data_IF_517437558775
#
_entry.id   IF_517437558775
#
_cell.length_a   1.000
_cell.length_b   1.000
_cell.length_c   1.000
_cell.angle_alpha   90.00
_cell.angle_beta   90.00
_cell.angle_gamma   90.00
#
_symmetry.space_group_name_H-M   'P 1'
#
loop_
_entity.id
_entity.type
_entity.pdbx_description
1 polymer ?
#
# COMPACT_ATOMS: atom_id res chain seq x y z
N UNK A 1 3.18 -11.99 2.25
CA UNK A 1 3.26 -13.14 1.90
C UNK A 1 3.77 -13.35 0.23
N UNK A 2 3.11 -12.86 -0.45
CA UNK A 2 3.07 -12.33 -2.22
C UNK A 2 4.69 -11.94 -1.60
N UNK A 3 4.73 -10.93 -1.34
CA UNK A 3 6.54 -10.52 -1.08
C UNK A 3 7.58 -11.73 -1.09
N UNK A 4 7.11 -12.04 -0.21
CA UNK A 4 8.42 -13.64 0.39
C UNK A 4 8.29 -14.99 -1.06
N UNK A 5 6.89 -15.13 -1.08
CA UNK A 5 6.85 -16.26 -2.61
C UNK A 5 7.97 -16.01 -3.66
N UNK A 6 7.35 -14.52 -4.17
CA UNK A 6 7.96 -13.94 -5.38
C UNK A 6 9.79 -13.60 -5.44
N UNK A 7 9.96 -13.00 -4.21
CA UNK A 7 11.33 -12.90 -4.19
C UNK A 7 12.40 -13.98 -4.24
N UNK A 8 11.76 -15.66 -3.86
CA UNK A 8 13.27 -16.17 -3.89
C UNK A 8 13.47 -16.29 -2.26
N UNK A 9 13.07 -15.89 -1.75
CA UNK A 9 13.66 -15.29 -0.11
C UNK A 9 12.71 -16.42 1.03
N UNK A 10 12.92 -17.52 0.33
CA UNK A 10 12.34 -18.62 1.30
C UNK A 10 12.99 -18.41 2.77
N UNK A 11 12.34 -18.24 4.22
CA UNK A 11 12.87 -18.88 5.19
C UNK A 11 12.65 -20.61 4.89
N UNK A 12 13.48 -21.48 5.17
CA UNK A 12 13.33 -22.95 5.20
C UNK A 12 12.09 -23.19 5.91
N UNK A 13 11.07 -24.17 5.06
CA UNK A 13 9.94 -24.56 5.96
C UNK A 13 10.29 -25.33 6.85
N UNK A 14 10.09 -25.76 8.13
CA UNK A 14 10.53 -26.75 8.95
C UNK A 14 10.07 -27.90 8.34
N UNK A 15 11.00 -29.11 8.32
CA UNK A 15 10.92 -30.48 7.98
C UNK A 15 10.32 -31.41 9.47
N UNK A 16 9.37 -31.75 9.64
CA UNK A 16 8.63 -32.54 9.98
C UNK A 16 9.16 -33.78 10.25
N UNK A 17 10.36 -33.96 11.19
CA UNK A 17 11.25 -34.50 12.71
C UNK A 17 11.73 -34.12 13.69
N UNK A 18 11.05 -34.55 14.81
CA UNK A 18 11.57 -33.86 15.88
C UNK A 18 12.93 -33.93 16.41
N UNK A 19 13.56 -33.76 16.60
CA UNK A 19 14.61 -33.34 17.80
C UNK A 19 14.86 -31.49 17.64
N UNK A 20 14.73 -31.36 18.93
CA UNK A 20 15.30 -29.88 19.62
C UNK A 20 16.49 -29.83 19.52
N UNK A 21 16.21 -28.68 18.31
CA UNK A 21 17.57 -28.18 18.03
C UNK A 21 17.05 -26.75 17.78
N UNK A 22 18.21 -25.85 19.04
CA UNK A 22 17.75 -24.47 18.16
C UNK A 22 17.72 -23.86 17.06
N UNK A 23 16.55 -24.00 16.35
CA UNK A 23 16.75 -22.91 15.14
C UNK A 23 17.89 -21.73 15.14
N UNK A 24 18.16 -21.81 14.00
CA UNK A 24 19.53 -20.80 13.66
C UNK A 24 17.91 -19.72 13.49
N UNK A 25 18.09 -18.15 14.11
CA UNK A 25 17.24 -17.00 14.22
C UNK A 25 17.74 -17.09 12.33
N UNK A 26 16.80 -17.22 11.57
CA UNK A 26 16.22 -16.95 10.40
C UNK A 26 16.25 -15.33 10.20
N UNK A 27 17.93 -14.98 9.82
CA UNK A 27 18.04 -13.57 9.56
C UNK A 27 17.14 -13.16 8.22
N UNK A 28 16.44 -12.39 8.63
CA UNK A 28 15.30 -11.87 7.34
C UNK A 28 16.19 -11.22 6.06
N UNK A 29 15.90 -11.68 4.78
CA UNK A 29 16.60 -11.21 3.92
C UNK A 29 16.38 -9.56 3.64
N UNK A 30 15.58 -8.74 4.20
CA UNK A 30 15.18 -7.76 4.24
C UNK A 30 15.55 -6.78 5.60
N UNK A 31 17.18 -6.72 6.14
CA UNK A 31 17.75 -6.14 7.15
C UNK A 31 17.40 -4.35 7.15
N UNK A 32 17.45 -3.54 5.74
CA UNK A 32 16.81 -2.31 5.66
C UNK A 32 15.91 -2.11 5.23
N UNK A 33 14.22 -1.93 5.55
CA UNK A 33 13.21 -1.28 4.79
C UNK A 33 12.62 -0.25 5.65
N UNK A 34 12.27 0.22 4.46
CA UNK A 34 11.02 1.62 4.37
C UNK A 34 10.26 1.20 3.87
N UNK A 35 8.80 1.95 4.90
CA UNK A 35 7.60 1.84 4.11
C UNK A 35 7.24 3.56 3.86
N UNK A 36 6.90 3.76 3.12
CA UNK A 36 5.92 5.12 2.57
C UNK A 36 4.44 5.45 2.64
N UNK A 37 4.46 6.00 3.35
CA UNK A 37 2.50 6.34 3.54
C UNK A 37 2.18 4.80 4.16
N UNK A 38 2.74 5.32 5.92
CA UNK A 38 2.37 4.25 6.74
C UNK A 38 0.85 4.39 7.37
N UNK A 39 0.34 5.41 7.00
CA UNK A 39 -0.92 5.83 8.11
C UNK A 39 -0.79 5.13 9.40
N UNK A 40 -1.99 4.16 9.72
CA UNK A 40 -2.17 4.18 11.30
C UNK A 40 -1.22 2.39 11.48
N UNK A 41 -0.04 2.27 10.50
CA UNK A 41 0.65 1.47 10.77
C UNK A 41 0.44 -0.06 10.84
N UNK A 42 -0.92 -0.24 10.27
CA UNK A 42 -1.89 -1.59 9.96
C UNK A 42 -0.89 -2.64 9.09
N UNK A 43 -0.31 -1.94 8.15
CA UNK A 43 0.94 -2.56 7.50
C UNK A 43 2.20 -2.60 8.17
N UNK A 44 2.90 -1.41 9.08
CA UNK A 44 3.88 -1.57 9.42
C UNK A 44 4.21 -2.93 10.65
N UNK A 45 3.34 -3.21 11.25
CA UNK A 45 2.96 -3.91 12.23
C UNK A 45 3.50 -5.51 11.10
N UNK A 46 2.78 -5.48 10.93
CA UNK A 46 3.19 -6.33 9.87
C UNK A 46 4.65 -7.25 9.30
N UNK A 47 4.93 -5.91 8.86
CA UNK A 47 5.71 -6.02 8.03
C UNK A 47 7.32 -6.29 9.43
N UNK A 48 7.02 -5.88 10.34
CA UNK A 48 8.06 -6.36 11.77
C UNK A 48 7.75 -7.61 12.58
N UNK A 49 6.41 -7.56 12.46
CA UNK A 49 6.24 -9.51 12.86
C UNK A 49 6.60 -10.17 12.09
N UNK A 50 6.79 -10.15 10.06
CA UNK A 50 6.98 -11.23 9.46
C UNK A 50 8.61 -10.93 8.84
N UNK A 51 9.04 -9.59 9.34
CA UNK A 51 10.17 -9.32 8.39
C UNK A 51 11.41 -9.56 9.42
N UNK A 52 11.03 -8.55 10.72
CA UNK A 52 12.26 -8.51 12.12
C UNK A 52 13.14 -7.69 10.94
N UNK A 53 13.15 -6.46 10.68
CA UNK A 53 14.14 -5.93 9.88
C UNK A 53 15.20 -5.43 10.88
N UNK A 54 16.28 -5.03 10.58
CA UNK A 54 17.39 -4.50 11.56
C UNK A 54 17.38 -2.91 11.77
N UNK A 55 16.73 -2.79 10.16
CA UNK A 55 16.33 -1.36 10.56
C UNK A 55 15.15 -0.47 9.64
N UNK A 56 14.08 -0.24 10.14
CA UNK A 56 12.61 0.48 9.50
C UNK A 56 12.33 1.64 9.46
N UNK A 57 12.58 2.61 8.59
CA UNK A 57 12.06 3.47 8.11
C UNK A 57 10.48 3.70 7.96
N UNK A 58 9.54 3.85 9.02
CA UNK A 58 8.15 4.71 8.75
C UNK A 58 8.11 6.09 8.14
N UNK A 59 7.43 6.30 7.09
CA UNK A 59 7.21 7.94 6.58
C UNK A 59 5.28 7.52 6.26
N UNK A 60 5.09 9.13 7.08
CA UNK A 60 3.49 9.32 6.12
C UNK A 60 3.76 11.15 6.18
N UNK A 61 3.12 11.66 5.22
CA UNK A 61 2.89 13.15 4.54
C UNK A 61 2.28 13.99 6.25
N UNK A 62 1.47 12.95 6.88
CA UNK A 62 0.58 13.59 8.01
C UNK A 62 0.92 13.15 9.11
N UNK A 63 2.22 14.13 10.18
CA UNK A 63 2.54 14.75 11.23
C UNK A 63 2.04 13.28 12.47
N UNK A 64 0.85 13.55 12.31
CA UNK A 64 -0.39 12.89 13.61
C UNK A 64 -0.57 11.50 13.26
N UNK A 65 0.05 10.96 12.24
CA UNK A 65 0.35 9.21 12.36
C UNK A 65 1.36 8.68 13.13
N UNK A 66 2.01 9.81 13.75
CA UNK A 66 3.41 9.30 14.49
C UNK A 66 2.34 8.10 16.24
N UNK A 67 1.32 9.02 16.17
CA UNK A 67 0.96 8.50 17.59
C UNK A 67 0.12 7.53 16.87
N UNK A 68 -0.33 7.05 16.25
CA UNK A 68 -1.06 5.79 15.75
C UNK A 68 0.04 4.41 15.33
N UNK A 69 1.03 4.98 15.27
CA UNK A 69 2.44 4.09 15.38
C UNK A 69 3.53 3.74 16.49
N UNK A 70 2.64 4.80 17.56
CA UNK A 70 3.84 5.04 18.73
C UNK A 70 4.01 3.93 19.70
N UNK A 71 2.87 2.38 19.46
CA UNK A 71 3.19 1.76 20.38
C UNK A 71 4.28 0.67 19.31
N UNK A 72 4.27 0.55 18.04
CA UNK A 72 5.22 -0.08 17.63
C UNK A 72 6.74 0.87 17.85
N UNK A 73 6.92 2.34 18.07
CA UNK A 73 8.41 2.67 18.42
C UNK A 73 8.31 2.51 19.87
N UNK A 74 7.43 2.64 20.65
CA UNK A 74 7.93 2.05 21.90
C UNK A 74 8.24 1.10 22.64
N UNK A 75 7.75 0.14 21.65
CA UNK A 75 7.90 -1.53 22.02
C UNK A 75 9.48 -1.91 21.49
N UNK A 76 9.90 -0.68 20.40
CA UNK A 76 11.19 -1.03 19.91
C UNK A 76 12.65 -0.88 20.94
N UNK A 77 12.72 -1.54 21.93
CA UNK A 77 13.84 -1.26 22.80
C UNK A 77 15.11 -1.27 21.76
N UNK A 78 15.57 -1.25 20.16
CA UNK A 78 16.72 -1.27 19.97
C UNK A 78 16.78 -0.14 19.06
N UNK A 79 15.73 0.84 19.20
CA UNK A 79 15.78 2.23 18.08
C UNK A 79 15.56 1.72 16.66
N UNK A 80 15.26 0.60 16.49
CA UNK A 80 15.21 0.22 14.48
C UNK A 80 14.18 0.65 14.17
N UNK A 81 13.35 1.45 14.48
CA UNK A 81 12.10 1.96 13.71
C UNK A 81 11.95 3.88 14.46
N UNK A 82 11.88 4.12 13.12
CA UNK A 82 12.14 5.52 12.64
C UNK A 82 11.04 5.93 11.98
N UNK A 83 10.20 7.04 12.81
CA UNK A 83 9.20 7.91 11.78
C UNK A 83 9.62 8.93 11.40
N UNK A 84 9.51 9.92 9.92
CA UNK A 84 9.93 10.49 9.66
C UNK A 84 8.24 11.04 8.81
N UNK A 85 7.74 12.02 9.19
CA UNK A 85 6.64 13.05 8.43
C UNK A 85 6.85 13.95 7.63
N UNK A 86 6.86 13.63 6.57
CA UNK A 86 7.46 14.29 5.04
C UNK A 86 6.65 13.65 3.68
N UNK A 87 6.65 14.39 2.86
CA UNK A 87 6.38 14.10 1.29
C UNK A 87 7.45 13.08 0.92
N UNK A 88 6.52 11.63 0.58
CA UNK A 88 7.73 10.62 0.09
C UNK A 88 8.05 10.46 -0.84
N UNK A 89 7.17 11.46 -2.01
CA UNK A 89 7.97 12.18 -3.39
C UNK A 89 9.40 13.05 -3.15
N UNK A 90 9.38 13.26 -2.36
CA UNK A 90 11.26 14.23 -1.51
C UNK A 90 12.04 13.49 -0.40
N UNK A 91 11.65 12.23 -0.30
CA UNK A 91 12.11 12.03 1.07
C UNK A 91 13.04 11.43 0.59
N UNK A 92 14.35 11.15 1.21
CA UNK A 92 15.38 10.43 0.69
C UNK A 92 15.36 9.32 2.20
N UNK A 93 15.68 8.54 1.16
CA UNK A 93 15.73 6.85 1.83
C UNK A 93 16.84 6.61 2.29
N UNK A 94 17.18 5.71 3.48
CA UNK A 94 18.65 5.39 3.40
C UNK A 94 19.20 4.66 2.49
N UNK A 95 20.30 5.18 2.50
CA UNK A 95 21.38 4.59 1.24
C UNK A 95 21.42 2.46 1.37
N UNK A 96 21.51 1.72 0.23
CA UNK A 96 21.58 0.69 0.33
C UNK A 96 20.28 0.14 0.83
N UNK A 97 19.34 0.35 1.06
CA UNK A 97 17.71 -0.13 1.39
C UNK A 97 17.30 -1.93 0.96
N UNK A 98 17.08 -2.48 1.20
CA UNK A 98 16.63 -3.95 0.84
C UNK A 98 15.27 -4.06 0.18
N UNK A 99 14.48 -3.02 1.10
CA UNK A 99 13.25 -3.14 0.81
C UNK A 99 12.58 -1.87 0.73
N UNK A 100 12.12 -0.95 -0.12
CA UNK A 100 11.12 0.49 -0.09
C UNK A 100 9.97 -0.15 -0.36
N UNK A 101 8.66 -0.24 0.73
CA UNK A 101 7.17 -0.70 0.38
C UNK A 101 6.26 -0.01 0.59
N UNK A 102 5.15 -0.36 0.30
CA UNK A 102 3.85 0.87 0.65
C UNK A 102 2.81 -0.22 0.19
N UNK A 103 1.34 0.42 1.27
CA UNK A 103 0.29 0.25 0.86
C UNK A 103 -0.66 1.04 0.85
N UNK A 104 -1.23 1.31 -0.87
CA UNK A 104 -2.28 2.15 -1.00
C UNK A 104 -1.62 3.99 -0.80
N UNK A 105 -0.59 3.89 -0.66
CA UNK A 105 -0.21 5.70 -1.06
C UNK A 105 0.02 5.78 -2.49
N UNK A 106 0.99 5.32 -3.31
CA UNK A 106 1.39 5.75 -4.52
C UNK A 106 -0.12 6.36 -5.62
N UNK A 107 -1.16 6.04 -5.47
CA UNK A 107 -2.32 7.12 -5.79
C UNK A 107 -2.35 8.76 -5.23
N UNK A 108 -1.49 9.29 -4.45
CA UNK A 108 -1.62 10.47 -4.16
C UNK A 108 -0.64 10.80 -5.03
N UNK A 109 0.37 10.60 -5.72
CA UNK A 109 1.79 11.14 -6.01
C UNK A 109 1.39 11.84 -7.46
N UNK A 110 2.20 12.86 -7.35
CA UNK A 110 2.02 13.78 -8.27
C UNK A 110 2.74 13.31 -9.66
N UNK A 111 4.48 13.09 -9.13
CA UNK A 111 5.40 12.23 -10.59
C UNK A 111 5.92 10.90 -9.89
N UNK A 112 4.76 9.79 -10.14
CA UNK A 112 5.15 8.56 -9.94
C UNK A 112 6.70 8.06 -10.76
N UNK A 113 6.70 8.53 -11.70
CA UNK A 113 7.95 8.63 -12.56
C UNK A 113 9.25 8.79 -11.85
N UNK A 114 9.53 10.25 -11.10
CA UNK A 114 10.50 10.45 -10.47
C UNK A 114 10.45 9.94 -9.32
N UNK A 115 9.47 9.60 -8.41
CA UNK A 115 9.62 9.04 -7.72
C UNK A 115 10.10 7.38 -7.52
N UNK A 116 10.15 6.53 -8.68
CA UNK A 116 10.07 5.67 -8.91
C UNK A 116 11.71 6.05 -9.54
N UNK A 117 12.16 6.43 -9.87
CA UNK A 117 13.88 6.77 -10.12
C UNK A 117 14.43 7.49 -8.76
N UNK A 118 13.92 7.67 -7.95
CA UNK A 118 14.75 8.13 -6.43
C UNK A 118 14.48 6.30 -5.92
N UNK A 119 13.55 5.59 -5.49
CA UNK A 119 13.13 4.31 -5.04
C UNK A 119 14.55 3.43 -6.05
N UNK A 120 14.79 3.18 -7.25
CA UNK A 120 16.12 3.37 -7.61
C UNK A 120 17.51 3.69 -6.92
N UNK A 121 17.59 4.70 -6.98
CA UNK A 121 18.76 5.12 -6.58
C UNK A 121 18.92 4.57 -4.95
N UNK A 122 18.12 4.91 -3.94
CA UNK A 122 18.23 3.95 -2.58
C UNK A 122 18.44 2.77 -2.61
N UNK A 123 17.62 2.39 -3.27
CA UNK A 123 18.19 0.59 -3.27
C UNK A 123 19.24 0.00 -3.53
N UNK A 124 19.13 -1.19 -2.55
CA UNK A 124 20.71 -1.69 -2.45
C UNK A 124 20.58 -2.51 -4.11
N UNK A 125 21.49 -2.94 -4.64
CA UNK A 125 21.34 -3.65 -5.79
C UNK A 125 20.90 -4.97 -5.54
N UNK A 126 20.17 -5.39 -6.50
CA UNK A 126 18.87 -6.24 -6.03
C UNK A 126 17.72 -6.30 -4.98
N UNK A 127 17.81 -5.36 -4.37
CA UNK A 127 16.60 -4.32 -3.74
C UNK A 127 15.51 -4.30 -4.35
N UNK A 128 14.25 -4.33 -4.02
CA UNK A 128 13.04 -4.60 -4.33
C UNK A 128 12.35 -3.38 -3.71
N UNK A 129 11.21 -2.98 -4.84
CA UNK A 129 10.00 -2.13 -4.82
C UNK A 129 9.10 -2.90 -5.02
N UNK A 130 8.60 -3.24 -3.35
CA UNK A 130 6.73 -3.53 -3.51
C UNK A 130 5.76 -2.55 -3.02
N UNK A 131 4.80 -2.39 -3.70
CA UNK A 131 3.93 -1.72 -3.25
C UNK A 131 2.48 -2.06 -4.12
N UNK A 132 1.12 -1.73 -3.10
CA UNK A 132 -0.37 -1.76 -3.73
C UNK A 132 -0.16 -0.35 -4.17
N UNK A 133 -1.39 -0.34 -5.14
CA UNK A 133 -2.48 0.73 -5.07
C UNK A 133 -3.63 -0.07 -5.94
N UNK A 134 -3.89 1.35 -6.90
CA UNK A 134 -5.80 1.05 -7.04
C UNK A 134 -5.22 1.35 -8.38
N UNK A 135 -6.30 0.81 -9.28
CA UNK A 135 -6.63 1.00 -10.88
C UNK A 135 -7.93 1.79 -10.95
N UNK A 136 -8.37 2.05 -12.29
CA UNK A 136 -9.19 2.75 -13.22
C UNK A 136 -10.51 2.83 -12.37
N UNK A 137 -10.93 1.30 -12.06
CA UNK A 137 -12.10 0.82 -11.18
C UNK A 137 -12.36 0.86 -9.61
N UNK A 138 -11.21 1.71 -9.31
CA UNK A 138 -11.30 1.73 -8.11
C UNK A 138 -12.61 2.81 -7.48
N UNK A 139 -13.57 2.68 -6.53
CA UNK A 139 -14.65 3.67 -6.58
C UNK A 139 -15.34 3.94 -7.74
N UNK A 140 -15.91 3.63 -8.64
CA UNK A 140 -16.06 3.55 -10.27
C UNK A 140 -17.68 4.13 -9.83
N UNK A 141 -18.30 3.91 -8.63
CA UNK A 141 -19.69 4.04 -8.23
C UNK A 141 -19.64 5.54 -7.75
N UNK A 142 -19.30 5.99 -6.65
CA UNK A 142 -18.70 7.20 -6.28
C UNK A 142 -18.10 8.05 -7.45
N UNK A 143 -16.77 7.82 -7.97
CA UNK A 143 -16.68 8.41 -9.37
C UNK A 143 -17.66 8.87 -10.07
N UNK A 144 -18.32 8.05 -10.49
CA UNK A 144 -19.66 8.30 -10.95
C UNK A 144 -20.96 9.14 -10.92
N UNK A 145 -21.28 8.92 -9.62
CA UNK A 145 -22.42 10.06 -9.19
C UNK A 145 -21.72 11.18 -8.60
N UNK A 146 -20.77 11.34 -8.57
CA UNK A 146 -19.98 12.11 -7.23
C UNK A 146 -19.51 13.54 -8.73
N UNK A 147 -18.49 12.92 -9.75
CA UNK A 147 -17.79 13.59 -10.38
C UNK A 147 -15.94 13.58 -9.84
N UNK A 148 -16.07 12.60 -8.58
CA UNK A 148 -15.22 13.05 -7.61
C UNK A 148 -14.01 12.22 -7.60
N UNK A 149 -12.42 11.54 -7.62
CA UNK A 149 -12.39 11.00 -7.50
C UNK A 149 -10.57 10.48 -7.97
N UNK A 150 -9.46 9.74 -7.33
CA UNK A 150 -8.43 10.11 -8.04
C UNK A 150 -8.02 10.10 -9.37
N UNK A 151 -6.96 10.31 -10.25
CA UNK A 151 -6.96 9.58 -11.64
C UNK A 151 -5.94 8.05 -11.63
N UNK A 152 -6.05 7.62 -11.21
CA UNK A 152 -5.46 5.85 -11.25
C UNK A 152 -4.69 5.50 -12.16
N UNK A 153 -3.46 5.31 -12.21
CA UNK A 153 -2.45 4.78 -13.22
C UNK A 153 -3.38 3.38 -13.36
N UNK A 154 -3.71 2.78 -14.45
CA UNK A 154 -4.00 1.37 -15.09
C UNK A 154 -2.20 0.38 -14.98
N UNK A 155 -2.61 -0.40 -14.94
CA UNK A 155 -0.91 -1.85 -14.27
C UNK A 155 -0.13 -1.29 -15.50
N UNK A 156 -0.89 -1.35 -16.83
CA UNK A 156 0.20 -0.99 -18.20
C UNK A 156 1.40 -0.03 -17.96
N UNK A 157 0.38 1.10 -17.18
CA UNK A 157 1.52 2.23 -17.49
C UNK A 157 2.33 2.36 -16.36
N UNK A 158 2.16 1.49 -15.21
CA UNK A 158 2.78 1.21 -13.92
C UNK A 158 3.92 0.32 -14.56
N UNK A 159 3.98 -0.62 -15.21
CA UNK A 159 4.63 -1.76 -15.94
C UNK A 159 5.84 -0.95 -16.94
N UNK A 160 5.03 0.31 -17.60
CA UNK A 160 5.86 1.14 -18.27
C UNK A 160 7.13 1.92 -18.21
N UNK A 161 6.53 2.58 -16.60
CA UNK A 161 7.04 3.60 -15.73
C UNK A 161 8.41 2.76 -15.15
N UNK A 162 7.97 1.18 -14.49
CA UNK A 162 9.03 0.50 -13.94
C UNK A 162 9.99 -0.19 -14.87
N UNK A 163 9.55 -0.37 -15.51
CA UNK A 163 10.52 -1.52 -16.98
C UNK A 163 11.85 -0.56 -17.25
N UNK A 164 12.42 0.72 -17.21
CA UNK A 164 13.31 0.67 -17.73
C UNK A 164 14.58 0.69 -16.93
N UNK A 165 14.05 0.71 -15.22
CA UNK A 165 14.95 0.25 -13.74
C UNK A 165 15.06 -0.60 -13.11
N UNK A 166 13.59 -1.33 -13.26
CA UNK A 166 13.19 -2.62 -12.68
C UNK A 166 13.18 -3.73 -13.49
N UNK A 167 13.37 -4.64 -12.58
CA UNK A 167 13.00 -6.31 -13.50
C UNK A 167 11.72 -6.79 -12.55
N UNK A 168 10.36 -6.35 -13.05
CA UNK A 168 9.06 -6.62 -12.93
C UNK A 168 8.90 -8.34 -12.13
N UNK A 169 8.85 -8.25 -10.97
CA UNK A 169 8.80 -9.93 -10.36
C UNK A 169 7.64 -10.45 -10.62
N UNK A 170 6.51 -9.62 -10.22
CA UNK A 170 5.26 -10.05 -10.03
C UNK A 170 4.34 -8.37 -9.97
N UNK A 171 3.52 -8.29 -10.90
CA UNK A 171 2.27 -7.19 -11.27
C UNK A 171 1.14 -7.68 -11.47
N UNK A 172 -0.20 -7.86 -10.35
CA UNK A 172 -1.34 -8.14 -11.09
C UNK A 172 -2.29 -7.30 -10.56
N UNK A 173 -3.71 -7.39 -11.28
CA UNK A 173 -5.19 -6.40 -10.45
C UNK A 173 -5.73 -7.26 -10.29
N UNK A 174 -7.16 -7.10 -9.51
CA UNK A 174 -7.75 -7.48 -9.73
C UNK A 174 -9.43 -6.91 -9.17
N UNK A 175 -10.49 -7.20 -9.22
CA UNK A 175 -11.91 -6.17 -9.31
C UNK A 175 -12.74 -6.91 -7.91
N UNK A 176 -12.91 -6.20 -6.61
CA UNK A 176 -12.70 -6.95 -5.64
C UNK A 176 -14.82 -6.20 -5.33
N UNK A 177 -15.28 -6.81 -5.25
CA UNK A 177 -16.79 -6.26 -5.01
C UNK A 177 -17.37 -6.45 -3.69
N UNK A 178 -17.23 -4.77 -2.84
CA UNK A 178 -17.57 -5.37 -1.67
C UNK A 178 -19.49 -5.02 -1.79
N UNK A 179 -20.41 -6.11 -0.79
CA UNK A 179 -21.66 -5.70 -0.99
C UNK A 179 -22.02 -4.58 0.42
N UNK A 180 -23.19 -3.94 0.72
CA UNK A 180 -23.40 -3.10 1.66
C UNK A 180 -24.88 -2.76 1.66
N UNK A 181 -25.42 -2.60 2.56
CA UNK A 181 -26.47 -2.72 2.74
C UNK A 181 -27.26 -1.61 2.77
N UNK A 182 -26.74 -0.18 2.63
CA UNK A 182 -26.97 0.59 1.96
C UNK A 182 -25.62 1.89 1.45
N UNK A 183 -26.47 2.65 0.79
CA UNK A 183 -25.55 4.08 0.44
C UNK A 183 -25.23 4.54 1.29
N UNK A 184 -25.59 4.67 2.59
CA UNK A 184 -24.69 5.72 3.86
C UNK A 184 -23.67 4.74 4.38
N UNK A 185 -24.14 3.68 4.17
CA UNK A 185 -22.92 2.42 5.17
C UNK A 185 -21.51 2.31 3.70
N UNK A 186 -21.90 2.45 2.84
CA UNK A 186 -20.86 3.03 1.85
C UNK A 186 -20.15 4.32 2.06
N UNK A 187 -20.40 5.37 2.34
CA UNK A 187 -19.63 6.62 2.44
C UNK A 187 -19.30 6.51 3.76
N UNK A 188 -20.11 5.46 5.14
CA UNK A 188 -18.99 5.40 6.00
C UNK A 188 -18.04 4.50 5.82
N UNK A 189 -17.62 3.67 5.36
CA UNK A 189 -17.06 3.05 5.37
C UNK A 189 -15.78 3.75 4.55
N UNK A 190 -16.29 4.31 3.56
CA UNK A 190 -15.06 5.41 3.05
C UNK A 190 -14.24 6.53 3.82
N UNK A 191 -15.38 6.58 4.60
CA UNK A 191 -14.66 7.46 5.94
C UNK A 191 -13.43 7.22 6.82
N UNK A 192 -13.92 5.56 7.35
CA UNK A 192 -13.20 5.17 7.97
C UNK A 192 -12.18 4.50 6.96
N UNK A 193 -11.98 4.05 6.36
CA UNK A 193 -10.78 4.23 5.14
C UNK A 193 -9.58 5.28 4.90
N UNK A 194 -10.46 6.57 5.24
CA UNK A 194 -9.41 7.83 5.07
C UNK A 194 -9.39 8.19 3.47
N UNK A 195 -10.51 7.91 2.48
CA UNK A 195 -10.43 8.19 1.51
C UNK A 195 -11.21 8.96 1.05
N UNK A 196 -11.91 10.34 2.19
CA UNK A 196 -12.86 11.62 2.06
C UNK A 196 -11.44 12.43 1.88
N UNK A 197 -10.43 12.26 2.26
CA UNK A 197 -9.59 13.66 1.07
C UNK A 197 -9.41 14.49 0.46
N UNK A 198 -10.80 13.96 -0.83
CA UNK A 198 -11.13 14.62 -1.49
C UNK A 198 -11.87 15.44 -2.66
N UNK A 199 -13.48 15.16 -1.17
CA UNK A 199 -14.68 16.29 -1.50
C UNK A 199 -14.52 17.02 -0.21
N UNK A 200 -14.06 18.47 -1.04
CA UNK A 200 -14.21 19.69 -0.43
C UNK A 200 -15.93 19.94 0.20
N UNK A 201 -17.12 19.41 -0.33
CA UNK A 201 -18.47 19.85 -0.24
C UNK A 201 -19.08 19.39 0.85
N UNK A 202 -19.85 20.13 1.22
CA UNK A 202 -21.03 19.72 2.74
C UNK A 202 -21.75 18.84 1.95
N UNK A 203 -22.65 18.13 2.35
CA UNK A 203 -23.73 17.32 2.72
C UNK A 203 -24.51 17.98 2.99
N UNK A 204 -25.38 18.51 2.10
CA UNK A 204 -26.56 18.62 2.55
C UNK A 204 -27.94 17.76 2.69
N UNK A 205 -28.99 17.87 3.72
CA UNK A 205 -29.87 16.36 3.43
C UNK A 205 -30.80 16.34 2.05
N UNK A 206 -30.68 17.38 1.33
CA UNK A 206 -31.63 16.89 0.07
C UNK A 206 -30.39 16.32 -1.40
N UNK A 207 -29.10 16.69 -1.04
CA UNK A 207 -28.02 16.11 -1.78
C UNK A 207 -27.99 14.53 -1.60
N UNK A 208 -27.52 14.79 0.23
CA UNK A 208 -27.18 13.15 0.45
C UNK A 208 -28.70 12.13 0.07
N UNK A 209 -29.66 12.43 -0.08
CA UNK A 209 -31.11 12.05 -0.09
C UNK A 209 -30.95 11.50 -1.75
N UNK A 210 -31.04 12.33 -2.53
CA UNK A 210 -30.66 12.23 -3.98
C UNK A 210 -29.67 11.65 -4.49
N UNK A 211 -28.04 11.37 -4.03
CA UNK A 211 -27.22 10.43 -4.12
C UNK A 211 -27.73 9.39 -3.12
N UNK A 212 -28.46 8.87 -2.41
CA UNK A 212 -28.88 7.68 -2.27
C UNK A 212 -29.84 6.93 -3.07
N UNK A 213 -30.55 7.66 -3.73
CA UNK A 213 -31.59 7.13 -4.58
C UNK A 213 -31.33 6.71 -5.85
N UNK A 214 -30.20 7.63 -6.04
CA UNK A 214 -29.23 7.64 -7.45
C UNK A 214 -27.98 6.32 -7.50
N UNK A 215 -27.81 5.89 -6.07
CA UNK A 215 -26.68 4.74 -5.82
C UNK A 215 -27.83 3.43 -5.84
N UNK A 216 -28.77 3.50 -5.73
CA UNK A 216 -29.78 2.31 -5.59
C UNK A 216 -30.24 2.28 -7.04
N UNK A 217 -30.78 3.37 -7.47
CA UNK A 217 -31.02 2.93 -8.88
C UNK A 217 -29.87 2.64 -10.09
N UNK A 218 -28.79 2.84 -9.52
CA UNK A 218 -27.76 2.37 -10.64
C UNK A 218 -27.11 0.97 -10.54
N UNK A 219 -26.96 0.78 -8.66
CA UNK A 219 -26.15 -0.35 -7.92
C UNK A 219 -26.55 -0.80 -7.30
N UNK A 220 -27.83 -0.44 -7.07
CA UNK A 220 -29.17 -1.91 -6.27
C UNK A 220 -28.89 -2.95 -6.93
N UNK A 221 -29.22 -4.10 -6.03
CA UNK A 221 -28.80 -5.59 -6.17
C UNK A 221 -30.88 -6.13 -5.77
N UNK A 222 -31.14 -7.03 -6.21
CA UNK A 222 -32.49 -7.47 -5.94
C UNK A 222 -33.02 -7.80 -4.18
N UNK A 223 -31.73 -8.24 -4.05
CA UNK A 223 -31.49 -8.65 -2.30
C UNK A 223 -31.18 -7.07 -1.49
N UNK A 224 -31.60 -6.20 -2.40
CA UNK A 224 -31.94 -4.71 -1.47
C UNK A 224 -30.70 -4.23 -0.97
N UNK A 225 -29.49 -5.11 -1.27
CA UNK A 225 -27.93 -4.27 -1.12
C UNK A 225 -27.08 -3.47 -2.27
N UNK A 226 -26.43 -2.74 -1.77
CA UNK A 226 -25.55 -2.20 -2.86
C UNK A 226 -24.07 -2.64 -2.93
N UNK A 227 -23.64 -2.53 -3.76
CA UNK A 227 -22.30 -2.73 -4.26
C UNK A 227 -20.80 -1.32 -4.36
N UNK A 228 -19.88 -1.54 -4.13
CA UNK A 228 -19.00 -1.11 -3.93
C UNK A 228 -17.60 -1.59 -4.53
N UNK A 229 -16.79 -0.85 -5.33
CA UNK A 229 -16.11 -1.69 -6.70
C UNK A 229 -14.53 -1.36 -5.70
N UNK A 230 -13.64 -1.94 -5.54
CA UNK A 230 -11.95 -2.00 -5.41
C UNK A 230 -11.74 -2.70 -6.92
N UNK A 231 -10.30 -1.87 -7.16
CA UNK A 231 -9.38 -2.77 -7.68
C UNK A 231 -8.13 -2.28 -7.76
N UNK A 232 -7.56 -3.18 -6.52
CA UNK A 232 -6.17 -2.87 -6.07
C UNK A 232 -5.50 -3.55 -7.50
N UNK A 233 -4.58 -2.99 -7.63
CA UNK A 233 -2.97 -3.55 -8.06
C UNK A 233 -2.07 -4.03 -7.18
N UNK A 234 -0.99 -4.90 -7.18
CA UNK A 234 -0.43 -5.16 -6.56
C UNK A 234 0.94 -5.30 -7.49
N UNK A 235 2.47 -4.93 -7.54
CA UNK A 235 3.42 -4.74 -8.09
C UNK A 235 5.10 -5.49 -6.99
N UNK A 236 5.34 -6.26 -7.20
CA UNK A 236 6.46 -6.50 -6.97
C UNK A 236 7.67 -6.38 -8.13
N UNK A 237 8.77 -5.21 -7.83
CA UNK A 237 10.04 -5.69 -8.61
C UNK A 237 11.10 -5.14 -8.14
N UNK A 238 11.96 -5.63 -9.04
CA UNK A 238 13.99 -6.14 -8.71
C UNK A 238 14.36 -4.89 -9.08
N UNK A 239 15.07 -4.07 -8.22
CA UNK A 239 16.33 -3.25 -8.91
C UNK A 239 17.23 -3.91 -9.82
N UNK A 240 17.02 -3.28 -10.98
CA UNK A 240 18.48 -4.06 -11.90
C UNK A 240 19.70 -3.61 -11.62
N UNK A 241 20.53 -4.44 -11.50
CA UNK A 241 22.03 -4.51 -11.51
C UNK A 241 22.61 -3.36 -12.74
N UNK A 242 23.47 -2.63 -11.90
CA UNK A 242 24.81 -1.94 -13.05
C UNK A 242 25.00 -3.02 -13.90
N UNK A 243 24.73 -3.09 -15.68
CA UNK A 243 24.94 -4.07 -16.36
C UNK A 243 26.52 -3.07 -16.44
N UNK A 244 28.09 -4.17 -16.25
CA UNK A 244 28.77 -3.72 -16.30
C UNK A 244 29.51 -3.89 -17.92
#
# INVERSE_FOLDING_TARGET
RLLMEHTGKHSAAPNSTGNTLSCPESISPFRKVAEFGCGTGCYSRLLLHTLQPESLLLNDLCPEMEECIKDICDRDNKGRVKFMPCDAETLEFPQETDLITSCSTLQWFADTKRFFTRCHRFLSDGGILAFSTFGKQNMQEIHTLTGNGLEYLPLDSLKKLLSPLFEIIYAEEEIVILPFGTPLEVLQHLRQTGVTGTEKRVWTRGRLQSFCEEYIRMYGKDDRSVSLTYHPIYVIARKRGKTK
#
